data_IF_392491421110
#
_entry.id   IF_392491421110
#
_cell.length_a   1.000
_cell.length_b   1.000
_cell.length_c   1.000
_cell.angle_alpha   90.00
_cell.angle_beta   90.00
_cell.angle_gamma   90.00
#
_symmetry.space_group_name_H-M   'P 1'
#
loop_
_entity.id
_entity.type
_entity.pdbx_description
1 polymer ?
#
# COMPACT_ATOMS: atom_id res chain seq x y z
N UNK A 1 5.55 -2.84 -54.64
CA UNK A 1 5.19 -2.61 -53.33
C UNK A 1 6.07 -1.97 -52.64
N UNK A 2 6.15 -1.24 -51.87
CA UNK A 2 7.09 -0.74 -51.05
C UNK A 2 7.19 -2.24 -49.68
N UNK A 3 7.84 -2.75 -48.78
CA UNK A 3 7.79 -3.78 -48.08
C UNK A 3 6.68 -3.22 -47.18
N UNK A 4 6.86 -1.63 -46.40
CA UNK A 4 6.12 -1.03 -45.49
C UNK A 4 4.94 -0.88 -45.36
N UNK A 5 4.90 -0.91 -47.09
CA UNK A 5 2.64 -0.56 -47.20
C UNK A 5 2.36 -2.64 -47.61
N UNK A 6 3.50 -3.40 -47.45
CA UNK A 6 2.87 -4.86 -47.51
C UNK A 6 2.88 -5.06 -46.26
N UNK A 7 3.60 -4.80 -45.28
CA UNK A 7 3.11 -4.84 -43.92
C UNK A 7 2.42 -4.22 -43.17
N UNK A 8 1.86 -3.29 -42.95
CA UNK A 8 0.48 -2.48 -43.33
C UNK A 8 -0.59 -3.28 -43.82
N UNK A 9 -0.45 -3.65 -44.90
CA UNK A 9 -1.61 -4.30 -45.50
C UNK A 9 -2.06 -5.56 -44.84
N UNK A 10 -0.64 -6.34 -44.00
CA UNK A 10 -1.38 -7.63 -43.95
C UNK A 10 -1.72 -7.52 -42.07
N UNK A 11 -0.86 -6.29 -41.44
CA UNK A 11 -1.62 -5.94 -40.32
C UNK A 11 -3.11 -5.46 -40.17
N UNK A 12 -3.52 -4.63 -41.26
CA UNK A 12 -5.04 -4.44 -41.83
C UNK A 12 -6.00 -5.66 -41.92
N UNK A 13 -5.63 -6.89 -42.71
CA UNK A 13 -5.73 -8.24 -42.64
C UNK A 13 -6.10 -9.08 -41.78
N UNK A 14 -5.06 -9.17 -40.75
CA UNK A 14 -4.44 -9.85 -39.15
C UNK A 14 -5.82 -8.77 -38.48
N UNK A 15 -6.16 -8.13 -38.62
CA UNK A 15 -7.15 -7.07 -37.91
C UNK A 15 -8.33 -7.18 -38.35
N UNK A 16 -8.87 -7.24 -39.68
CA UNK A 16 -10.39 -7.64 -40.10
C UNK A 16 -10.39 -9.16 -39.97
N UNK A 17 -9.93 -10.22 -40.20
CA UNK A 17 -10.10 -11.54 -40.17
C UNK A 17 -9.97 -11.87 -38.54
N UNK A 18 -9.17 -11.51 -37.78
CA UNK A 18 -9.11 -12.19 -36.38
C UNK A 18 -10.02 -11.64 -35.51
N UNK A 19 -10.84 -9.95 -35.83
CA UNK A 19 -11.49 -9.57 -35.50
C UNK A 19 -13.10 -10.18 -35.51
N UNK A 20 -13.47 -11.29 -36.87
CA UNK A 20 -14.43 -12.30 -36.62
C UNK A 20 -13.98 -13.29 -36.65
N UNK A 21 -13.14 -13.87 -36.17
CA UNK A 21 -12.76 -15.47 -35.97
C UNK A 21 -12.64 -15.63 -34.56
N UNK A 22 -12.49 -14.19 -33.65
CA UNK A 22 -12.00 -14.34 -31.89
C UNK A 22 -12.96 -15.22 -31.38
N UNK A 23 -14.33 -14.88 -31.71
CA UNK A 23 -15.23 -15.83 -31.10
C UNK A 23 -15.37 -17.69 -31.22
N UNK A 24 -14.35 -17.80 -32.43
CA UNK A 24 -14.37 -19.24 -32.00
C UNK A 24 -13.13 -19.31 -32.13
N UNK A 25 -11.72 -19.30 -32.34
CA UNK A 25 -10.60 -19.36 -31.95
C UNK A 25 -9.97 -19.21 -30.74
N UNK A 26 -10.39 -17.94 -29.93
CA UNK A 26 -9.61 -17.63 -28.70
C UNK A 26 -10.35 -18.86 -27.67
N UNK A 27 -9.50 -19.44 -26.67
CA UNK A 27 -10.09 -20.50 -25.75
C UNK A 27 -11.02 -21.28 -26.46
N UNK A 28 -10.45 -22.02 -27.42
CA UNK A 28 -11.43 -23.40 -28.04
C UNK A 28 -11.57 -23.99 -27.42
N UNK A 29 -12.79 -24.96 -27.53
CA UNK A 29 -13.02 -25.96 -26.16
C UNK A 29 -12.13 -27.61 -26.80
N UNK A 30 -11.31 -27.58 -27.71
CA UNK A 30 -10.27 -28.32 -27.78
C UNK A 30 -9.23 -28.10 -27.53
N UNK A 31 -8.98 -26.97 -26.37
CA UNK A 31 -7.32 -26.69 -25.95
C UNK A 31 -7.71 -26.77 -24.53
N UNK A 32 -6.68 -26.85 -23.66
CA UNK A 32 -6.68 -26.76 -22.16
C UNK A 32 -6.49 -25.44 -21.95
N UNK A 33 -6.23 -24.33 -22.63
CA UNK A 33 -6.44 -22.76 -22.38
C UNK A 33 -6.95 -22.02 -21.14
N UNK A 34 -8.35 -22.75 -20.93
CA UNK A 34 -8.80 -22.39 -20.04
C UNK A 34 -8.66 -23.02 -18.41
N UNK A 35 -8.39 -24.35 -18.47
CA UNK A 35 -7.99 -24.58 -17.42
C UNK A 35 -6.32 -24.18 -17.08
N UNK A 36 -5.47 -23.71 -17.76
CA UNK A 36 -4.46 -23.20 -17.61
C UNK A 36 -4.75 -21.80 -17.43
N UNK A 37 -5.68 -21.19 -18.21
CA UNK A 37 -5.73 -19.83 -16.93
C UNK A 37 -6.58 -19.90 -15.98
N UNK A 38 -7.25 -20.49 -15.43
CA UNK A 38 -7.76 -20.85 -14.32
C UNK A 38 -6.58 -21.06 -13.02
N UNK A 39 -5.51 -21.71 -13.55
CA UNK A 39 -4.45 -22.55 -12.59
C UNK A 39 -4.11 -20.81 -12.53
N UNK A 40 -3.25 -20.49 -13.16
CA UNK A 40 -2.20 -19.03 -13.60
C UNK A 40 -3.34 -18.11 -12.63
N UNK A 41 -4.53 -18.25 -12.85
CA UNK A 41 -5.02 -16.75 -11.77
C UNK A 41 -5.28 -17.15 -10.62
N UNK A 42 -5.24 -18.45 -10.30
CA UNK A 42 -5.23 -18.95 -9.22
C UNK A 42 -3.64 -18.83 -8.64
N UNK A 43 -2.84 -18.96 -9.03
CA UNK A 43 -1.44 -18.88 -8.85
C UNK A 43 -1.15 -17.49 -8.68
N UNK A 44 -1.72 -16.32 -9.43
CA UNK A 44 -1.53 -15.00 -9.01
C UNK A 44 -1.79 -14.52 -7.74
N UNK A 45 -2.98 -15.17 -7.40
CA UNK A 45 -3.99 -14.75 -6.23
C UNK A 45 -2.96 -15.01 -5.30
N UNK A 46 -2.99 -16.50 -5.37
CA UNK A 46 -1.87 -17.10 -4.07
C UNK A 46 -0.91 -16.26 -3.90
N UNK A 47 -0.30 -15.32 -4.74
CA UNK A 47 1.06 -14.58 -4.53
C UNK A 47 0.64 -13.23 -4.60
N UNK A 48 -0.65 -12.61 -4.04
CA UNK A 48 -0.90 -11.36 -3.19
C UNK A 48 -0.17 -10.85 -2.28
N UNK A 49 0.40 -11.56 -1.47
CA UNK A 49 1.16 -11.15 -0.28
C UNK A 49 2.86 -10.84 -1.14
N UNK A 50 3.42 -10.76 -1.92
CA UNK A 50 4.33 -10.34 -2.49
C UNK A 50 4.62 -8.84 -2.44
N UNK A 51 5.60 -8.39 -1.65
CA UNK A 51 5.70 -7.02 -2.06
C UNK A 51 6.78 -6.62 -2.81
N UNK A 52 7.05 -5.70 -3.48
CA UNK A 52 7.85 -4.85 -4.54
C UNK A 52 9.47 -5.14 -3.94
N UNK A 53 9.82 -4.65 -2.58
CA UNK A 53 10.69 -5.03 -1.86
C UNK A 53 11.21 -6.36 -1.84
N UNK A 54 10.82 -7.56 -1.91
CA UNK A 54 11.15 -8.80 -2.39
C UNK A 54 11.58 -9.18 -3.62
N UNK A 55 10.77 -8.52 -4.58
CA UNK A 55 11.23 -8.91 -5.52
C UNK A 55 12.13 -7.64 -6.71
N UNK A 56 12.93 -7.05 -5.41
CA UNK A 56 13.58 -5.68 -5.51
C UNK A 56 13.65 -4.34 -7.15
N UNK A 57 12.11 -4.49 -7.30
CA UNK A 57 11.33 -3.72 -8.21
C UNK A 57 11.99 -2.58 -7.47
N UNK A 58 11.83 -1.31 -8.53
CA UNK A 58 12.39 -0.07 -8.24
C UNK A 58 11.10 0.18 -7.89
N UNK A 59 11.13 1.05 -6.87
CA UNK A 59 9.75 1.37 -6.55
C UNK A 59 9.93 2.90 -5.36
N UNK A 60 9.43 3.86 -5.70
CA UNK A 60 9.47 5.42 -5.34
C UNK A 60 8.55 5.29 -4.12
N UNK A 61 8.87 5.66 -2.85
CA UNK A 61 8.08 5.47 -1.51
C UNK A 61 7.86 6.83 -2.02
N UNK A 62 6.87 7.45 -2.65
CA UNK A 62 5.75 8.92 -2.93
C UNK A 62 4.90 8.70 -1.61
N UNK A 63 4.88 9.87 -1.34
CA UNK A 63 3.76 9.59 -0.17
C UNK A 63 2.41 9.34 -0.39
N UNK A 64 1.70 9.05 1.02
CA UNK A 64 0.51 7.88 0.77
C UNK A 64 -0.87 8.53 -0.30
N UNK A 65 -0.55 9.79 -0.60
CA UNK A 65 -1.43 10.57 -1.73
C UNK A 65 -1.19 10.79 -2.86
N UNK A 66 0.42 9.85 -3.26
CA UNK A 66 0.40 9.69 -4.62
C UNK A 66 0.06 8.30 -5.28
N UNK A 67 -0.25 8.27 -6.32
CA UNK A 67 -0.74 7.28 -6.55
C UNK A 67 0.21 5.55 -7.35
N UNK A 68 0.01 4.59 -7.02
CA UNK A 68 1.15 3.34 -7.20
C UNK A 68 1.52 3.91 -8.84
N UNK A 69 2.75 4.32 -8.93
CA UNK A 69 3.78 4.38 -10.30
C UNK A 69 3.66 3.66 -11.30
N UNK A 70 2.77 2.15 -10.86
CA UNK A 70 2.99 1.16 -12.67
C UNK A 70 1.14 0.78 -12.30
N UNK A 71 0.31 1.31 -12.30
CA UNK A 71 -0.90 1.55 -12.48
C UNK A 71 -1.08 1.92 -13.77
N UNK A 72 -1.04 2.66 -14.38
CA UNK A 72 -0.76 2.66 -15.74
C UNK A 72 -0.85 1.32 -16.77
N UNK A 73 0.72 0.94 -16.48
CA UNK A 73 1.18 -0.39 -16.67
C UNK A 73 0.32 -1.54 -16.16
N UNK A 74 -0.70 -1.98 -15.10
CA UNK A 74 -0.94 -2.57 -14.62
C UNK A 74 -2.78 -2.35 -15.19
N UNK A 75 -3.25 -1.18 -15.25
CA UNK A 75 -4.62 -0.88 -16.57
C UNK A 75 -4.22 -1.44 -18.24
N UNK A 76 -2.77 -1.13 -18.78
CA UNK A 76 -2.64 -1.58 -20.07
C UNK A 76 -2.71 -2.52 -20.13
N UNK A 77 -2.12 -3.31 -19.31
CA UNK A 77 -1.98 -5.74 -19.49
C UNK A 77 -3.40 -6.07 -19.33
N UNK A 78 -4.16 -5.34 -18.26
CA UNK A 78 -5.75 -5.25 -17.93
C UNK A 78 -6.38 -5.75 -19.16
N UNK A 79 -6.16 -4.44 -19.75
CA UNK A 79 -7.02 -3.93 -21.17
C UNK A 79 -6.45 -4.91 -22.27
N UNK A 80 -5.67 -5.52 -22.51
CA UNK A 80 -5.37 -7.00 -23.40
C UNK A 80 -6.49 -7.82 -23.42
N UNK A 81 -7.44 -8.33 -23.06
CA UNK A 81 -8.25 -8.97 -22.72
C UNK A 81 -9.27 -8.67 -23.96
N UNK A 82 -9.91 -6.78 -23.56
CA UNK A 82 -10.94 -6.57 -24.34
C UNK A 82 -10.58 -6.39 -25.66
N UNK A 83 -9.23 -6.52 -26.31
CA UNK A 83 -8.83 -6.38 -27.66
C UNK A 83 -9.26 -7.44 -28.24
N UNK A 84 -9.38 -7.63 -29.70
CA UNK A 84 -9.65 -8.49 -31.00
C UNK A 84 -8.79 -9.21 -31.43
N UNK A 85 -7.96 -8.19 -32.02
CA UNK A 85 -6.86 -8.20 -33.41
C UNK A 85 -5.82 -8.74 -32.18
N UNK A 86 -4.56 -10.14 -32.73
CA UNK A 86 -3.47 -9.65 -31.41
C UNK A 86 -2.39 -9.02 -31.80
N UNK A 87 -2.25 -8.14 -32.91
CA UNK A 87 -2.02 -6.84 -32.71
C UNK A 87 -2.04 -5.84 -31.60
N UNK A 88 -3.51 -5.80 -31.17
CA UNK A 88 -4.09 -4.82 -30.41
C UNK A 88 -4.00 -5.18 -29.03
N UNK A 89 -3.72 -6.65 -28.98
CA UNK A 89 -2.91 -7.07 -27.72
C UNK A 89 -2.10 -7.32 -27.70
N UNK A 90 -0.79 -7.14 -28.83
CA UNK A 90 0.03 -6.71 -28.43
C UNK A 90 0.78 -5.19 -28.27
N UNK A 91 -0.05 -4.20 -28.48
CA UNK A 91 -0.13 -2.68 -28.26
C UNK A 91 -0.59 -2.55 -27.17
N UNK A 92 -1.31 -2.84 -26.01
CA UNK A 92 -2.01 -3.30 -24.96
C UNK A 92 -0.21 -3.97 -24.27
N UNK A 93 0.69 -4.85 -24.65
CA UNK A 93 1.62 -5.42 -23.82
C UNK A 93 2.79 -4.15 -24.43
N UNK A 94 3.31 -3.65 -25.34
CA UNK A 94 4.16 -2.54 -25.60
C UNK A 94 3.76 -1.26 -24.60
N UNK A 95 2.46 -1.18 -23.91
CA UNK A 95 1.66 0.08 -23.67
C UNK A 95 2.48 -0.57 -22.32
N UNK A 96 2.13 -1.32 -21.56
CA UNK A 96 2.37 -1.78 -20.38
C UNK A 96 4.13 -1.85 -19.82
N UNK A 97 4.37 -2.18 -21.27
CA UNK A 97 6.34 -1.97 -20.80
C UNK A 97 6.96 -0.56 -20.52
N UNK A 98 6.36 0.48 -21.92
CA UNK A 98 6.64 1.75 -21.71
C UNK A 98 5.96 2.22 -20.28
N UNK A 99 4.90 1.62 -19.57
CA UNK A 99 4.75 2.59 -18.47
C UNK A 99 5.96 2.16 -17.57
N UNK A 100 5.94 0.70 -17.54
CA UNK A 100 6.86 0.26 -16.53
C UNK A 100 8.58 1.01 -16.40
N UNK A 101 9.03 1.55 -18.07
CA UNK A 101 10.02 1.94 -18.30
C UNK A 101 9.99 3.30 -17.56
N UNK A 102 8.95 4.01 -17.49
CA UNK A 102 8.29 5.58 -17.57
C UNK A 102 8.30 5.51 -15.75
N UNK A 103 7.76 4.42 -14.75
CA UNK A 103 7.96 4.46 -13.78
C UNK A 103 9.32 4.35 -12.93
N UNK A 104 10.29 3.12 -13.34
CA UNK A 104 11.52 2.41 -13.38
C UNK A 104 12.47 4.31 -13.74
N UNK A 105 12.11 5.25 -14.76
CA UNK A 105 13.11 5.91 -14.85
C UNK A 105 12.37 7.17 -14.08
N UNK A 106 11.67 6.85 -13.57
CA UNK A 106 11.29 7.81 -12.32
C UNK A 106 11.33 7.65 -10.95
N UNK A 107 11.98 6.61 -10.71
CA UNK A 107 12.53 6.34 -9.69
C UNK A 107 14.09 5.76 -9.61
N UNK A 108 14.75 6.23 -10.51
CA UNK A 108 16.70 5.87 -10.82
C UNK A 108 16.77 6.84 -11.88
N UNK A 109 18.02 7.14 -11.09
CA UNK A 109 18.67 8.54 -12.26
C UNK A 109 19.04 7.59 -13.64
N UNK A 110 19.42 6.39 -13.63
CA UNK A 110 20.55 5.70 -14.61
C UNK A 110 19.37 5.18 -14.94
N UNK A 111 19.38 5.08 -16.67
CA UNK A 111 18.04 3.99 -17.47
C UNK A 111 18.24 2.78 -16.89
N UNK A 112 16.93 2.21 -16.83
CA UNK A 112 16.31 0.97 -16.61
C UNK A 112 16.78 -0.27 -17.18
N UNK A 113 17.90 -0.80 -16.72
CA UNK A 113 18.52 -2.38 -16.99
C UNK A 113 16.90 -2.92 -17.36
N UNK A 114 17.47 -4.69 -17.43
CA UNK A 114 16.55 -5.79 -18.63
C UNK A 114 15.86 -6.48 -17.52
N UNK A 115 16.95 -6.43 -15.65
CA UNK A 115 16.20 -6.96 -14.51
C UNK A 115 15.30 -6.13 -13.75
N UNK A 116 15.71 -4.77 -14.01
CA UNK A 116 14.60 -3.61 -13.43
C UNK A 116 13.63 -3.94 -13.87
N UNK A 117 13.53 -4.09 -15.05
CA UNK A 117 11.78 -4.07 -16.31
C UNK A 117 11.34 -5.40 -16.06
N UNK A 118 12.07 -6.55 -15.64
CA UNK A 118 11.55 -8.02 -15.78
C UNK A 118 10.98 -7.81 -14.12
N UNK A 119 11.84 -7.82 -13.43
CA UNK A 119 11.37 -7.30 -11.78
C UNK A 119 10.15 -6.80 -11.84
N UNK A 120 10.12 -5.68 -12.50
CA UNK A 120 8.82 -4.51 -12.18
C UNK A 120 7.34 -5.54 -13.04
N UNK A 121 7.95 -5.74 -14.27
CA UNK A 121 6.79 -6.78 -15.50
C UNK A 121 6.23 -7.96 -14.50
N UNK A 122 6.68 -8.91 -13.90
CA UNK A 122 6.39 -9.66 -12.81
C UNK A 122 5.72 -9.03 -11.74
N UNK A 123 6.21 -7.99 -11.13
CA UNK A 123 5.04 -7.01 -10.05
C UNK A 123 3.73 -6.67 -10.76
N UNK A 124 3.86 -5.81 -12.19
CA UNK A 124 2.45 -5.56 -12.47
C UNK A 124 1.62 -6.65 -12.67
N UNK A 125 2.09 -7.81 -13.64
CA UNK A 125 1.37 -9.05 -13.78
C UNK A 125 0.95 -9.70 -12.51
N UNK A 126 1.85 -9.74 -11.47
CA UNK A 126 0.95 -10.12 -10.28
C UNK A 126 0.17 -9.04 -9.21
N UNK A 127 0.32 -7.97 -9.61
CA UNK A 127 -0.88 -6.71 -9.31
C UNK A 127 -1.68 -7.16 -10.27
N UNK A 128 -1.98 -6.32 -11.62
CA UNK A 128 -3.24 -7.15 -12.29
C UNK A 128 -4.14 -8.05 -12.71
N UNK A 129 -3.43 -9.42 -11.86
CA UNK A 129 -3.79 -10.45 -12.33
C UNK A 129 -4.97 -10.45 -13.93
N UNK A 130 -4.48 -10.45 -14.39
CA UNK A 130 -4.83 -10.29 -15.96
C UNK A 130 -5.83 -11.56 -16.20
N UNK A 131 -6.79 -11.23 -16.56
CA UNK A 131 -8.12 -12.18 -17.28
C UNK A 131 -7.75 -12.55 -18.13
N UNK A 132 -7.55 -14.14 -18.33
CA UNK A 132 -6.92 -15.19 -19.21
C UNK A 132 -5.99 -14.94 -19.91
N UNK A 133 -5.17 -14.88 -19.06
CA UNK A 133 -3.70 -14.53 -19.46
C UNK A 133 -2.91 -15.60 -20.21
N UNK A 134 -3.28 -16.66 -19.78
CA UNK A 134 -2.22 -17.88 -20.79
C UNK A 134 -3.09 -17.94 -22.41
N UNK A 135 -4.43 -17.54 -22.56
CA UNK A 135 -5.88 -17.60 -23.75
C UNK A 135 -5.27 -16.66 -24.75
N UNK A 136 -4.77 -15.93 -23.64
CA UNK A 136 -4.01 -14.26 -24.33
C UNK A 136 -3.24 -14.14 -25.18
N UNK A 137 -2.09 -14.79 -24.55
CA UNK A 137 -0.87 -15.06 -24.90
C UNK A 137 -0.69 -16.19 -26.05
N UNK A 138 -1.44 -17.15 -25.67
CA UNK A 138 -1.13 -18.51 -26.69
C UNK A 138 -2.06 -17.58 -28.11
N UNK A 139 -3.16 -16.53 -28.07
CA UNK A 139 -4.13 -16.70 -29.07
C UNK A 139 -3.22 -15.19 -29.58
N UNK A 140 -2.20 -14.79 -29.12
CA UNK A 140 -0.65 -13.61 -29.72
C UNK A 140 -0.08 -14.65 -30.48
N UNK A 141 0.59 -15.55 -29.72
CA UNK A 141 1.15 -16.92 -30.24
C UNK A 141 1.16 -17.45 -31.46
N UNK A 142 -0.53 -17.69 -31.66
CA UNK A 142 -0.57 -18.68 -32.79
C UNK A 142 -1.03 -18.24 -34.17
N UNK A 143 -1.89 -16.78 -33.75
CA UNK A 143 -2.28 -15.99 -34.56
C UNK A 143 -1.64 -14.92 -35.38
N UNK A 144 -1.26 -14.09 -34.68
CA UNK A 144 -0.52 -12.67 -34.88
C UNK A 144 0.87 -12.87 -35.76
N UNK A 145 0.98 -11.75 -36.38
CA UNK A 145 1.54 -11.73 -37.67
C UNK A 145 3.02 -11.99 -37.10
N UNK A 146 4.18 -12.95 -38.38
CA UNK A 146 5.44 -12.99 -37.99
C UNK A 146 6.49 -12.02 -37.29
N UNK A 147 6.17 -11.25 -38.28
CA UNK A 147 7.00 -10.00 -37.87
C UNK A 147 6.80 -9.08 -37.04
N UNK A 148 5.48 -8.96 -36.33
CA UNK A 148 5.10 -7.91 -35.21
C UNK A 148 6.01 -8.40 -33.94
N UNK A 149 5.85 -10.19 -33.75
CA UNK A 149 6.58 -10.99 -33.24
C UNK A 149 7.95 -11.60 -32.89
N UNK A 150 8.38 -11.61 -34.20
CA UNK A 150 10.08 -11.53 -34.59
C UNK A 150 11.30 -10.57 -35.04
N UNK A 151 10.15 -9.19 -34.87
CA UNK A 151 11.37 -7.60 -34.92
C UNK A 151 10.48 -7.18 -34.22
N UNK A 152 11.36 -5.99 -33.91
CA UNK A 152 11.29 -5.34 -32.97
C UNK A 152 10.79 -4.92 -31.60
N UNK A 153 10.75 -4.05 -31.38
CA UNK A 153 10.41 -3.90 -29.50
C UNK A 153 9.32 -4.75 -28.67
N UNK A 154 7.90 -4.77 -29.85
CA UNK A 154 6.94 -5.31 -29.08
C UNK A 154 7.12 -7.22 -29.27
N UNK A 155 7.80 -7.52 -29.92
CA UNK A 155 8.65 -8.98 -29.55
C UNK A 155 9.67 -9.76 -28.49
N UNK A 156 10.29 -8.33 -28.20
CA UNK A 156 10.88 -8.57 -27.21
C UNK A 156 10.19 -8.04 -25.72
N UNK A 157 8.87 -7.23 -25.85
CA UNK A 157 7.97 -7.25 -24.48
C UNK A 157 7.36 -8.64 -24.30
N UNK A 158 6.55 -9.38 -25.65
CA UNK A 158 6.03 -10.09 -25.33
C UNK A 158 7.03 -11.73 -24.72
N UNK A 159 8.08 -11.60 -25.39
CA UNK A 159 9.34 -12.53 -24.92
C UNK A 159 9.50 -12.40 -23.17
N UNK A 160 9.34 -10.75 -23.01
CA UNK A 160 9.35 -11.13 -21.47
C UNK A 160 8.45 -11.06 -20.51
N UNK A 161 6.86 -10.78 -20.65
CA UNK A 161 5.97 -11.36 -20.44
C UNK A 161 5.79 -12.93 -20.76
N UNK A 162 6.54 -13.40 -21.50
CA UNK A 162 6.35 -14.74 -20.97
C UNK A 162 7.13 -15.74 -20.56
N UNK A 163 8.70 -15.06 -19.92
CA UNK A 163 9.20 -15.01 -18.93
C UNK A 163 8.76 -15.04 -17.87
N UNK A 164 7.87 -13.20 -17.83
CA UNK A 164 7.49 -13.34 -16.47
C UNK A 164 6.43 -13.78 -15.71
N UNK A 165 5.34 -14.64 -16.12
CA UNK A 165 4.39 -15.76 -16.28
C UNK A 165 5.14 -17.14 -16.24
N UNK A 166 6.27 -17.53 -17.06
CA UNK A 166 6.73 -18.93 -16.53
C UNK A 166 7.24 -18.61 -15.01
N UNK A 167 8.09 -17.89 -14.59
CA UNK A 167 8.60 -17.60 -13.53
C UNK A 167 7.64 -17.03 -12.31
N UNK A 168 6.24 -16.37 -12.56
CA UNK A 168 5.46 -16.83 -11.71
C UNK A 168 4.53 -18.39 -11.15
N UNK A 169 4.07 -19.08 -12.42
CA UNK A 169 4.39 -20.43 -12.34
C UNK A 169 5.25 -21.02 -11.32
N UNK A 170 6.67 -21.14 -11.53
CA UNK A 170 7.41 -21.64 -10.72
C UNK A 170 7.65 -20.71 -9.56
N UNK A 171 7.22 -19.40 -9.39
CA UNK A 171 8.08 -18.92 -7.98
C UNK A 171 7.97 -19.87 -6.95
N UNK A 172 9.19 -19.80 -6.31
CA UNK A 172 9.41 -20.58 -4.63
C UNK A 172 10.10 -19.32 -3.71
N UNK A 173 10.51 -19.80 -2.58
CA UNK A 173 11.05 -18.98 -1.59
C UNK A 173 12.56 -19.27 -1.87
N UNK A 174 13.35 -19.49 -3.16
CA UNK A 174 14.41 -19.05 -3.00
C UNK A 174 14.77 -18.06 -4.22
N UNK A 175 13.39 -17.75 -4.76
CA UNK A 175 13.26 -16.96 -5.80
C UNK A 175 12.90 -15.49 -5.17
N UNK A 176 12.25 -15.44 -3.76
CA UNK A 176 12.19 -14.53 -3.01
C UNK A 176 13.00 -14.13 -1.80
N UNK A 177 14.18 -14.77 -1.48
CA UNK A 177 15.11 -15.00 -0.55
C UNK A 177 14.64 -15.31 0.59
N UNK A 178 13.55 -16.06 0.70
CA UNK A 178 12.34 -16.32 1.85
C UNK A 178 13.10 -17.66 2.42
N UNK A 179 13.01 -18.26 3.61
CA UNK A 179 12.87 -19.93 4.04
C UNK A 179 11.87 -20.55 3.19
N UNK A 180 11.75 -21.42 3.11
CA UNK A 180 10.64 -22.48 2.80
C UNK A 180 9.31 -22.49 3.48
N UNK A 181 9.81 -22.14 5.07
CA UNK A 181 8.46 -22.26 6.35
C UNK A 181 7.23 -20.99 5.96
N UNK A 182 8.69 -19.96 6.23
CA UNK A 182 7.72 -18.29 5.44
C UNK A 182 6.97 -18.54 4.78
N UNK A 183 7.49 -19.03 3.29
CA UNK A 183 7.19 -18.80 2.36
C UNK A 183 5.77 -19.69 2.60
N UNK A 184 5.87 -20.87 3.04
CA UNK A 184 4.79 -22.26 3.78
C UNK A 184 3.72 -20.93 4.36
N UNK A 185 4.18 -20.55 4.96
CA UNK A 185 3.13 -19.52 6.08
C UNK A 185 2.44 -18.28 5.06
N UNK A 186 3.25 -17.97 4.28
CA UNK A 186 2.52 -16.55 3.76
C UNK A 186 1.19 -17.38 2.63
N UNK A 187 1.93 -18.81 1.94
CA UNK A 187 0.79 -19.25 0.86
C UNK A 187 -0.43 -19.66 2.25
N UNK A 188 -0.08 -20.56 3.19
CA UNK A 188 -1.49 -20.77 3.36
C UNK A 188 -2.25 -19.79 4.67
N UNK A 189 -1.56 -18.82 5.16
CA UNK A 189 -2.71 -17.40 5.54
C UNK A 189 -2.97 -16.48 4.40
N UNK A 190 -2.52 -16.50 3.00
CA UNK A 190 -3.39 -16.11 1.82
C UNK A 190 -4.22 -16.48 1.69
N UNK A 191 -4.88 -17.30 1.52
CA UNK A 191 -6.48 -18.07 1.09
C UNK A 191 -7.17 -17.18 1.93
N UNK A 192 -8.57 -17.20 1.12
CA UNK A 192 -9.23 -16.48 0.94
C UNK A 192 -10.32 -16.18 2.64
N UNK A 193 -9.94 -17.43 3.15
CA UNK A 193 -10.24 -17.69 4.97
C UNK A 193 -9.19 -16.32 5.68
N UNK A 194 -8.23 -16.69 5.62
CA UNK A 194 -7.41 -15.41 5.80
C UNK A 194 -7.29 -14.19 5.82
N UNK A 195 -7.43 -13.92 4.55
CA UNK A 195 -7.97 -12.17 4.42
C UNK A 195 -8.61 -11.65 5.00
N UNK A 196 -9.64 -12.74 5.29
CA UNK A 196 -11.12 -12.05 6.40
C UNK A 196 -10.29 -12.22 8.49
N UNK A 197 -9.85 -12.78 7.95
CA UNK A 197 -9.52 -13.08 9.77
C UNK A 197 -8.07 -11.78 10.24
N UNK A 198 -7.40 -11.88 9.03
CA UNK A 198 -6.66 -10.61 8.83
C UNK A 198 -7.01 -9.20 8.98
N UNK A 199 -8.44 -8.85 7.74
CA UNK A 199 -9.16 -7.68 8.67
C UNK A 199 -9.78 -8.00 9.35
N UNK A 200 -10.42 -8.55 10.35
CA UNK A 200 -10.73 -8.91 11.29
C UNK A 200 -9.58 -8.18 12.90
N UNK A 201 -8.26 -8.84 12.78
CA UNK A 201 -7.60 -8.34 13.63
C UNK A 201 -6.76 -7.69 13.20
N UNK A 202 -6.68 -7.11 11.90
CA UNK A 202 -6.23 -5.05 11.99
C UNK A 202 -7.25 -4.45 12.23
N UNK A 203 -8.86 -4.69 12.22
CA UNK A 203 -9.69 -3.79 13.05
C UNK A 203 -9.59 -3.61 14.65
N UNK A 204 -9.07 -4.88 15.32
CA UNK A 204 -9.39 -4.91 16.29
C UNK A 204 -8.11 -4.26 17.02
N UNK A 205 -7.00 -4.43 16.19
CA UNK A 205 -5.60 -3.55 16.55
C UNK A 205 -6.11 -2.09 16.58
N UNK A 206 -6.99 -1.75 15.18
CA UNK A 206 -6.94 -0.44 15.13
C UNK A 206 -8.42 0.15 16.73
N UNK A 207 -8.85 -0.63 16.99
CA UNK A 207 -9.78 -0.50 17.70
C UNK A 207 -8.92 -0.53 19.55
N UNK A 208 -8.07 -1.42 19.56
CA UNK A 208 -7.01 -1.06 20.32
C UNK A 208 -6.30 0.15 20.51
N UNK A 209 -5.60 0.42 19.69
CA UNK A 209 -4.70 1.84 19.13
C UNK A 209 -5.84 3.16 19.66
N UNK A 210 -6.93 3.14 18.63
CA UNK A 210 -7.82 4.34 18.92
C UNK A 210 -8.26 4.16 20.65
N UNK A 211 -8.48 3.21 21.33
CA UNK A 211 -8.93 3.54 22.86
C UNK A 211 -7.52 3.24 23.32
N UNK A 212 -6.38 3.37 23.49
CA UNK A 212 -4.75 3.82 23.60
C UNK A 212 -4.93 5.05 23.78
N UNK A 213 -5.24 5.94 22.23
CA UNK A 213 -4.99 7.03 22.10
C UNK A 213 -6.13 7.89 22.90
N UNK A 214 -6.84 7.61 23.33
CA UNK A 214 -8.13 8.09 23.55
C UNK A 214 -7.84 8.12 25.14
N UNK A 215 -7.22 7.30 25.98
CA UNK A 215 -7.09 6.97 26.98
C UNK A 215 -6.04 8.02 27.85
N UNK A 216 -4.48 8.08 26.60
CA UNK A 216 -3.62 9.03 27.10
C UNK A 216 -3.99 10.72 27.06
N UNK A 217 -5.07 11.09 26.17
CA UNK A 217 -6.11 12.10 25.76
C UNK A 217 -6.31 12.95 26.98
N UNK A 218 -7.03 11.77 27.64
CA UNK A 218 -7.83 11.56 28.83
C UNK A 218 -7.04 12.05 29.78
N UNK A 219 -5.91 11.38 30.09
CA UNK A 219 -5.07 11.46 31.17
C UNK A 219 -4.33 13.19 30.90
N UNK A 220 -3.80 13.36 29.35
CA UNK A 220 -3.23 14.24 29.07
C UNK A 220 -4.06 15.86 29.80
N UNK A 221 -5.31 15.71 29.37
CA UNK A 221 -6.51 16.68 29.80
C UNK A 221 -6.92 17.09 31.51
N UNK A 222 -6.99 15.71 32.01
CA UNK A 222 -6.50 15.46 33.81
C UNK A 222 -5.68 16.32 34.05
N UNK A 223 -3.90 15.97 33.72
CA UNK A 223 -2.81 16.62 34.01
C UNK A 223 -2.66 18.42 33.52
N UNK A 224 -3.09 18.39 32.38
CA UNK A 224 -3.63 20.13 32.15
C UNK A 224 -4.53 20.51 33.22
N UNK A 225 -5.27 20.15 33.59
CA UNK A 225 -6.51 20.72 34.65
C UNK A 225 -5.60 20.82 36.34
N UNK A 226 -5.19 19.73 36.65
CA UNK A 226 -4.19 19.60 37.82
C UNK A 226 -3.35 20.31 37.86
N UNK A 227 -2.72 20.94 36.92
CA UNK A 227 -1.07 21.95 36.24
C UNK A 227 -1.44 23.25 36.42
N UNK A 228 -3.30 23.69 36.15
CA UNK A 228 -3.72 24.91 36.30
C UNK A 228 -4.33 25.28 37.68
N UNK A 229 -5.18 24.27 38.32
CA UNK A 229 -5.38 24.15 39.95
C UNK A 229 -4.10 24.52 40.61
N UNK A 230 -3.18 24.02 39.90
CA UNK A 230 -1.86 24.56 41.19
C UNK A 230 -1.33 25.52 40.58
N UNK A 231 -1.15 25.89 39.64
CA UNK A 231 -0.46 27.55 39.31
C UNK A 231 -1.77 28.45 39.95
N UNK A 232 -3.35 28.42 39.86
CA UNK A 232 -3.80 29.17 40.47
C UNK A 232 -3.89 29.08 41.78
N UNK A 233 -3.65 28.04 42.75
CA UNK A 233 -3.48 27.89 43.97
C UNK A 233 -2.28 28.33 44.54
N UNK A 234 -1.09 27.94 43.83
CA UNK A 234 0.11 28.80 44.16
C UNK A 234 0.13 30.71 43.94
N UNK A 235 -1.11 30.75 42.84
CA UNK A 235 -0.99 32.19 42.76
C UNK A 235 -2.18 32.83 43.85
N UNK A 236 -3.05 32.04 44.42
CA UNK A 236 -4.00 32.86 45.67
C UNK A 236 -3.05 32.80 46.56
N UNK A 237 -1.96 31.77 47.13
CA UNK A 237 -1.35 31.94 48.30
C UNK A 237 -0.08 32.96 48.51
N UNK A 238 0.55 33.15 46.88
CA UNK A 238 1.31 34.36 46.54
C UNK A 238 0.47 35.81 47.14
N UNK A 239 -0.65 36.12 46.39
CA UNK A 239 -1.41 36.94 46.84
C UNK A 239 -1.93 37.14 48.06
N UNK A 240 -2.40 36.00 48.83
CA UNK A 240 -2.77 36.53 50.65
C UNK A 240 -1.53 36.67 51.28
N UNK A 241 -0.34 36.23 51.31
CA UNK A 241 0.95 36.35 51.78
C UNK A 241 1.52 38.03 51.10
N UNK A 242 1.02 37.96 50.13
CA UNK A 242 1.78 39.79 49.78
C UNK A 242 0.31 40.64 50.57
N UNK A 243 -0.91 40.87 50.38
CA UNK A 243 -1.74 41.03 50.96
C UNK A 243 -1.43 41.22 52.72
N UNK A 244 -1.21 40.54 53.29
CA UNK A 244 -0.48 39.78 54.62
C UNK A 244 0.81 41.00 55.00
N UNK A 245 1.55 41.24 54.20
CA UNK A 245 2.73 42.52 54.04
C UNK A 245 2.50 43.25 53.79
N UNK A 246 1.21 44.15 53.06
CA UNK A 246 0.96 45.61 52.95
C UNK A 246 0.04 46.04 54.02
N UNK A 247 -0.83 45.02 54.81
CA UNK A 247 -1.76 45.62 55.91
C UNK A 247 -1.17 44.52 57.36
N UNK A 248 -0.32 45.15 57.97
CA UNK A 248 -0.29 45.00 59.02
C UNK A 248 -1.64 45.57 60.35
N UNK A 249 -2.33 44.55 60.96
CA UNK A 249 -3.37 45.19 61.63
C UNK A 249 -2.50 45.77 63.01
N UNK A 250 -2.36 46.73 63.07
CA UNK A 250 -2.52 47.38 64.51
C UNK A 250 -3.20 47.25 65.58
N UNK A 251 -2.85 46.32 67.21
CA UNK A 251 -4.61 46.61 67.67
C UNK A 251 -4.95 47.80 68.39
N UNK A 252 -5.92 48.33 68.45
CA UNK A 252 -6.80 49.43 69.13
C UNK A 252 -6.71 48.73 70.72
N UNK A 253 -6.52 49.79 72.01
CA UNK A 253 -6.44 49.42 73.11
C UNK A 253 -7.19 50.61 73.74
N UNK A 254 -8.61 50.06 74.32
CA UNK A 254 -9.56 49.94 75.63
C UNK A 254 -10.01 51.44 75.69
N UNK A 255 -11.13 52.10 76.00
CA UNK A 255 -11.84 52.97 76.93
C UNK A 255 -13.24 52.24 77.13
N UNK A 256 -13.43 52.32 78.43
CA UNK A 256 -12.79 52.45 79.43
C UNK A 256 -13.65 51.86 80.59
N UNK A 257 -13.56 52.54 82.05
CA UNK A 257 -14.08 52.04 83.20
C UNK A 257 -13.84 51.38 84.46
N UNK A 258 -14.34 51.57 85.55
CA UNK A 258 -13.48 51.09 87.13
C UNK A 258 -14.37 50.82 87.76
N UNK A 259 -13.82 50.71 89.45
CA UNK A 259 -14.82 50.40 90.36
C UNK A 259 -14.59 48.61 90.44
N UNK A 260 -14.33 47.84 91.68
CA UNK A 260 -14.53 48.14 93.02
C UNK A 260 -13.10 47.29 93.86
N UNK A 261 -13.03 47.70 94.49
CA UNK A 261 -12.59 46.77 96.60
C UNK A 261 -12.28 45.35 96.34
N UNK A 262 -10.84 45.73 96.97
CA UNK A 262 -10.53 44.19 97.67
C UNK A 262 -9.65 43.16 97.08
N UNK A 263 -9.27 42.62 97.92
CA UNK A 263 -9.26 41.15 98.41
C UNK A 263 -7.82 39.69 97.47
N UNK A 264 -6.86 40.63 98.98
CA UNK A 264 -6.19 39.50 99.67
C UNK A 264 -5.50 38.21 98.81
N UNK A 265 -4.21 38.26 99.42
CA UNK A 265 -3.00 36.87 99.46
C UNK A 265 -3.31 36.11 98.45
N UNK A 266 -1.89 35.87 97.58
CA UNK A 266 -1.15 34.58 98.67
C UNK A 266 -0.39 33.34 97.38
N UNK A 267 1.17 33.03 97.21
CA UNK A 267 1.37 31.92 97.21
C UNK A 267 1.82 31.64 95.65
N UNK A 268 3.05 31.52 95.10
CA UNK A 268 4.10 30.45 95.15
C UNK A 268 2.98 28.87 94.75
N UNK A 269 3.73 28.06 94.01
CA UNK A 269 4.98 27.84 93.90
C UNK A 269 4.97 27.26 92.12
N UNK A 270 5.86 27.22 91.54
CA UNK A 270 6.72 26.32 90.85
C UNK A 270 6.49 26.60 89.01
#
# INVERSE_FOLDING_TARGET
MPEEQVEQMMEHMEKLVMTRLHKWVFCHDSCDDEQKDLALQRRIRSLKWVTPQMLRVPFTDRGPEDADPYLPAITAIIEMDAKRAPQDKLCCVSKCSRNIFQAVGSCKSEPACADDFLSALIYVVLCANPPRLHSNMQYVARFGLPHALRTGETGYYFTNLSCAVAFIEKLDAAALGLSPDEFRGFMQGGGATGALGQAQQVRQQLEELRRRQEHVMEQARSLQAQLRSWAESTQTRADEVAYLTFFPSSPLRRVDDGADCRGVAGRQEH
#
